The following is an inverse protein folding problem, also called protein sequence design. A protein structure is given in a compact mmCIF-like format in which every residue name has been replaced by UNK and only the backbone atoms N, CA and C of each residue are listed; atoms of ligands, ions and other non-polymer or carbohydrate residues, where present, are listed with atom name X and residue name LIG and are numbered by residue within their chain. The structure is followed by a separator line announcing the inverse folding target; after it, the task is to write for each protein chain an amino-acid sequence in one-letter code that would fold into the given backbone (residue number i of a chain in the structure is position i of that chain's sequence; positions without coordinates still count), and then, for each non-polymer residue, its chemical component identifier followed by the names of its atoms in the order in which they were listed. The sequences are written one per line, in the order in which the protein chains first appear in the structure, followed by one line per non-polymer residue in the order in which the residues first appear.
data_IF_726243831679
#
_entry.id   IF_726243831679
#
_cell.length_a   1.000
_cell.length_b   1.000
_cell.length_c   1.000
_cell.angle_alpha   90.00
_cell.angle_beta   90.00
_cell.angle_gamma   90.00
#
_symmetry.space_group_name_H-M   'P 1'
#
loop_
_entity.id
_entity.type
_entity.pdbx_description
1 polymer ?
#
# COMPACT_ATOMS: atom_id res chain seq x y z
N UNK A 1 4.11 17.38 10.75
CA UNK A 1 4.37 16.31 10.71
C UNK A 1 3.42 15.86 8.76
N UNK A 2 4.01 14.65 7.93
CA UNK A 2 3.22 14.48 6.65
C UNK A 2 2.77 13.72 6.36
N UNK A 3 1.89 13.50 5.92
CA UNK A 3 1.18 12.12 5.19
C UNK A 3 1.19 11.73 3.69
N UNK A 4 1.69 10.75 3.11
CA UNK A 4 1.50 10.65 2.15
C UNK A 4 0.49 9.73 1.33
N UNK A 5 -0.36 10.45 0.59
CA UNK A 5 -1.77 9.70 0.36
C UNK A 5 -1.72 9.35 -1.21
N UNK A 6 -1.14 7.95 -1.81
CA UNK A 6 -2.09 7.60 -3.34
C UNK A 6 -2.50 6.43 -3.23
N UNK A 7 -3.97 6.67 -3.62
CA UNK A 7 -4.74 5.28 -3.58
C UNK A 7 -5.55 5.03 -4.58
N UNK A 8 -5.31 4.11 -5.52
CA UNK A 8 -6.36 3.38 -6.14
C UNK A 8 -7.73 3.17 -5.91
N UNK A 9 -7.77 2.87 -4.97
CA UNK A 9 -9.29 2.86 -4.04
C UNK A 9 -9.63 4.03 -3.31
N UNK A 10 -10.55 4.80 -3.87
CA UNK A 10 -10.43 6.09 -2.72
C UNK A 10 -11.34 6.05 -1.74
N UNK A 11 -11.98 5.01 -1.31
CA UNK A 11 -13.29 4.44 0.05
C UNK A 11 -12.11 5.58 1.43
N UNK A 12 -12.98 6.42 1.46
CA UNK A 12 -13.02 7.13 2.92
C UNK A 12 -11.98 8.02 2.65
N UNK A 13 -10.94 8.17 1.85
CA UNK A 13 -10.07 8.85 1.46
C UNK A 13 -9.84 10.40 1.64
N UNK A 14 -11.11 11.32 1.55
CA UNK A 14 -11.74 12.48 2.36
C UNK A 14 -11.54 12.23 3.52
N UNK A 15 -12.30 11.40 4.38
CA UNK A 15 -12.34 11.07 5.68
C UNK A 15 -11.13 11.26 6.19
N UNK A 16 -10.02 10.12 5.67
CA UNK A 16 -8.71 10.43 6.31
C UNK A 16 -7.83 11.51 6.25
N UNK A 17 -7.94 12.24 4.94
CA UNK A 17 -7.56 13.27 4.94
C UNK A 17 -8.12 14.41 5.73
N UNK A 18 -9.14 14.46 5.92
CA UNK A 18 -9.50 15.48 6.47
C UNK A 18 -9.34 15.18 8.83
N UNK A 19 -9.18 14.38 8.56
CA UNK A 19 -8.87 14.07 9.84
C UNK A 19 -7.06 14.19 9.76
N UNK A 20 -6.69 14.30 8.82
CA UNK A 20 -4.87 14.16 9.08
C UNK A 20 -4.60 16.17 9.17
N UNK A 21 -5.70 16.61 8.21
CA UNK A 21 -5.73 17.77 8.64
C UNK A 21 -5.59 18.93 9.66
N UNK A 22 -6.92 17.88 10.81
CA UNK A 22 -7.05 18.10 11.84
C UNK A 22 -6.38 17.94 12.73
N UNK A 23 -5.41 16.92 13.06
CA UNK A 23 -4.37 16.88 13.56
C UNK A 23 -2.98 16.97 12.90
N UNK A 24 -2.93 18.19 12.25
CA UNK A 24 -1.69 19.09 11.75
C UNK A 24 -0.87 18.53 10.51
N UNK A 25 -1.21 17.35 10.09
CA UNK A 25 -0.50 16.62 8.91
C UNK A 25 -0.76 17.42 7.82
N UNK A 26 0.31 18.01 7.66
CA UNK A 26 0.49 18.53 5.95
C UNK A 26 0.42 17.15 4.87
N UNK A 27 -0.48 17.44 3.61
CA UNK A 27 -1.02 16.14 2.81
C UNK A 27 0.15 16.55 1.97
N UNK A 28 0.81 15.05 1.18
CA UNK A 28 1.57 15.43 -0.16
C UNK A 28 0.51 13.90 -0.93
N UNK A 29 0.03 14.16 -2.18
CA UNK A 29 -0.23 13.37 -2.86
C UNK A 29 -0.79 13.19 -4.48
N UNK A 30 -0.93 12.48 -5.35
CA UNK A 30 -0.42 12.42 -7.21
C UNK A 30 -2.07 11.96 -7.28
N UNK A 31 -1.89 12.48 -8.56
CA UNK A 31 -3.50 11.64 -9.46
C UNK A 31 -4.38 11.88 -8.98
N UNK A 32 -5.45 11.04 -9.19
CA UNK A 32 -6.61 10.94 -8.56
C UNK A 32 -6.65 11.03 -7.27
N UNK A 33 -6.05 10.49 -6.62
CA UNK A 33 -5.96 11.04 -4.77
C UNK A 33 -6.16 12.48 -4.82
N UNK A 34 -4.91 13.25 -5.38
CA UNK A 34 -4.85 14.49 -4.85
C UNK A 34 -6.22 15.24 -5.42
N UNK A 35 -6.56 14.95 -7.00
CA UNK A 35 -7.72 15.55 -7.26
C UNK A 35 -8.73 15.52 -6.36
N UNK A 36 -9.12 13.89 -5.60
CA UNK A 36 -10.37 13.88 -4.62
C UNK A 36 -10.10 14.86 -3.71
N UNK A 37 -8.45 14.86 -2.92
CA UNK A 37 -8.55 15.30 -1.74
C UNK A 37 -8.84 16.98 -2.13
N UNK A 38 -8.73 17.68 -3.34
CA UNK A 38 -8.30 19.15 -3.50
C UNK A 38 -10.25 19.57 -3.73
N UNK A 39 -10.54 18.92 -4.92
CA UNK A 39 -11.87 18.48 -4.75
C UNK A 39 -13.12 18.96 -3.41
N UNK A 40 -12.27 18.10 -2.43
CA UNK A 40 -12.85 18.15 -1.24
C UNK A 40 -12.74 19.43 -0.73
N UNK A 41 -11.91 20.06 -0.66
CA UNK A 41 -11.24 21.35 -0.19
C UNK A 41 -10.60 21.19 0.95
N UNK A 42 -9.52 20.42 0.60
CA UNK A 42 -8.28 19.80 1.63
C UNK A 42 -7.01 20.18 0.88
N UNK A 43 -6.52 20.71 1.84
CA UNK A 43 -4.99 21.52 0.88
C UNK A 43 -4.37 20.10 1.41
N UNK A 44 -3.48 19.70 -0.09
CA UNK A 44 -2.86 18.57 -0.40
C UNK A 44 -1.47 19.37 -1.49
N UNK A 45 -0.45 18.65 -1.23
CA UNK A 45 0.63 19.17 -2.13
C UNK A 45 0.84 18.19 -3.16
N UNK A 46 1.11 18.28 -4.51
CA UNK A 46 1.33 17.54 -5.23
C UNK A 46 2.74 16.80 -5.00
N UNK A 47 3.49 15.39 -5.55
CA UNK A 47 4.33 15.07 -4.70
C UNK A 47 5.31 15.35 -5.86
N UNK A 48 5.02 16.22 -7.04
CA UNK A 48 5.86 16.53 -7.94
C UNK A 48 6.31 18.55 -7.26
N UNK A 49 5.62 19.03 -6.65
CA UNK A 49 5.91 19.99 -5.80
C UNK A 49 6.76 19.88 -4.64
N UNK A 50 6.92 18.52 -4.32
CA UNK A 50 7.93 17.63 -3.39
C UNK A 50 9.21 17.61 -4.08
N UNK A 51 9.09 17.54 -5.28
CA UNK A 51 10.20 16.50 -5.67
C UNK A 51 10.81 17.59 -6.55
N UNK A 52 10.81 18.55 -6.99
CA UNK A 52 10.81 19.56 -8.43
C UNK A 52 10.90 18.75 -9.62
N UNK A 53 10.41 17.51 -9.93
CA UNK A 53 10.63 17.32 -10.97
C UNK A 53 9.44 17.13 -11.72
N UNK A 54 9.40 17.07 -13.13
CA UNK A 54 8.42 16.85 -13.82
C UNK A 54 7.73 15.64 -13.90
N UNK A 55 6.71 15.69 -14.45
CA UNK A 55 5.78 14.61 -14.67
C UNK A 55 6.62 13.78 -16.09
N UNK A 56 7.08 12.36 -16.42
CA UNK A 56 7.16 11.94 -17.19
C UNK A 56 7.35 10.72 -17.51
N UNK A 57 7.20 10.10 -18.35
CA UNK A 57 6.48 8.66 -18.65
C UNK A 57 5.37 8.18 -18.42
N UNK A 58 4.56 9.34 -18.61
CA UNK A 58 3.13 8.63 -18.07
C UNK A 58 2.89 8.73 -16.66
N UNK A 59 4.10 9.42 -16.07
CA UNK A 59 3.50 9.30 -14.44
C UNK A 59 4.21 7.94 -13.86
N UNK A 60 4.76 6.76 -14.54
CA UNK A 60 5.49 5.84 -14.49
C UNK A 60 6.49 6.25 -12.89
N UNK A 61 7.16 7.40 -13.27
CA UNK A 61 8.14 6.88 -11.98
C UNK A 61 7.95 8.16 -10.96
N UNK A 62 6.88 8.57 -10.84
CA UNK A 62 6.19 10.15 -10.42
C UNK A 62 6.59 10.29 -9.00
N UNK A 63 6.74 8.79 -8.08
CA UNK A 63 6.75 8.67 -6.33
C UNK A 63 8.62 8.10 -5.87
N UNK A 64 9.25 7.74 -7.62
CA UNK A 64 10.35 6.91 -7.62
C UNK A 64 11.22 8.11 -7.60
N UNK A 65 11.17 8.88 -6.20
CA UNK A 65 12.54 10.02 -5.97
C UNK A 65 12.89 10.12 -4.65
N UNK A 66 14.67 10.53 -4.39
CA UNK A 66 14.41 10.58 -2.86
C UNK A 66 14.32 11.50 -1.92
N UNK A 67 13.58 12.60 -2.23
CA UNK A 67 12.64 13.27 -1.92
C UNK A 67 11.16 12.71 -1.12
N UNK A 68 11.32 11.69 -1.61
CA UNK A 68 10.13 10.81 -0.88
C UNK A 68 9.99 9.65 -0.26
N UNK A 69 11.18 8.90 -1.42
CA UNK A 69 12.15 7.78 -0.26
C UNK A 69 12.62 7.67 0.89
N UNK A 70 13.60 9.03 0.74
CA UNK A 70 14.41 9.13 1.62
C UNK A 70 13.55 9.81 2.88
N UNK A 71 12.35 10.91 2.58
CA UNK A 71 11.71 11.08 3.59
C UNK A 71 10.94 9.86 4.12
N UNK A 72 10.46 9.09 3.52
CA UNK A 72 10.09 7.37 4.43
C UNK A 72 11.19 6.57 5.30
N UNK A 73 12.07 6.46 4.55
CA UNK A 73 13.38 5.32 4.77
C UNK A 73 14.11 5.81 6.11
N UNK A 74 14.62 7.37 6.33
CA UNK A 74 15.69 7.88 7.16
C UNK A 74 15.07 7.02 8.72
N UNK A 75 16.10 6.77 9.08
CA UNK A 75 15.58 5.97 10.47
C UNK A 75 15.79 7.20 11.74
N UNK A 76 14.35 7.57 12.08
CA UNK A 76 14.50 8.29 13.10
C UNK A 76 15.10 8.82 14.24
N UNK A 77 15.47 7.43 15.17
CA UNK A 77 16.66 7.28 16.02
C UNK A 77 17.92 7.45 15.74
N UNK A 78 18.48 7.65 14.61
CA UNK A 78 19.87 8.09 13.79
C UNK A 78 20.03 9.31 13.57
N UNK A 79 20.62 10.38 14.24
CA UNK A 79 20.99 11.43 13.86
C UNK A 79 21.53 12.32 12.92
N UNK A 80 22.29 11.50 12.49
CA UNK A 80 23.09 11.71 11.01
C UNK A 80 22.11 10.83 10.14
N UNK A 81 21.41 10.82 10.13
CA UNK A 81 20.53 10.55 8.67
C UNK A 81 19.70 11.47 8.70
N UNK A 82 18.80 12.02 10.24
CA UNK A 82 17.84 13.32 10.01
C UNK A 82 18.81 14.38 9.54
N UNK A 83 20.27 14.68 10.17
CA UNK A 83 20.87 15.86 9.54
C UNK A 83 21.10 15.91 8.07
N UNK A 84 21.10 14.69 7.66
CA UNK A 84 21.32 14.46 6.08
C UNK A 84 20.18 15.01 5.62
N UNK A 85 18.99 14.25 5.69
CA UNK A 85 17.79 14.97 5.62
C UNK A 85 17.72 16.51 5.35
N UNK A 86 17.78 16.75 6.48
CA UNK A 86 17.79 18.50 6.54
C UNK A 86 18.76 18.87 5.75
N UNK A 87 19.98 18.50 5.31
CA UNK A 87 20.73 19.14 4.74
C UNK A 87 20.75 19.05 3.00
N UNK A 88 19.49 18.24 2.94
CA UNK A 88 19.00 17.73 1.62
C UNK A 88 17.40 18.45 1.50
N UNK A 89 17.06 19.36 2.11
CA UNK A 89 15.50 19.88 2.48
C UNK A 89 14.89 18.78 2.61
N UNK A 90 14.83 17.61 3.06
CA UNK A 90 13.79 16.35 2.54
C UNK A 90 13.00 16.35 4.01
N UNK A 91 11.91 16.42 3.98
CA UNK A 91 10.85 16.79 5.42
C UNK A 91 10.41 15.20 5.63
N UNK A 92 10.61 14.71 6.69
CA UNK A 92 10.22 13.21 6.85
C UNK A 92 8.60 12.68 6.50
N UNK A 93 8.51 11.71 5.98
CA UNK A 93 7.23 11.55 5.57
C UNK A 93 6.38 10.20 7.24
N UNK A 94 5.61 10.23 7.76
CA UNK A 94 5.29 10.21 9.19
C UNK A 94 4.04 8.65 9.04
N UNK A 95 3.44 9.69 7.70
CA UNK A 95 2.42 7.94 7.61
C UNK A 95 1.93 7.84 5.96
N UNK A 96 1.60 6.85 5.75
CA UNK A 96 1.69 6.11 4.20
C UNK A 96 0.18 5.94 4.00
N UNK A 97 -0.22 6.18 3.19
CA UNK A 97 -1.74 5.49 2.41
C UNK A 97 -1.52 4.83 1.06
N UNK A 98 -1.61 4.02 0.91
CA UNK A 98 -1.74 2.97 -0.07
C UNK A 98 -1.83 1.53 -0.31
N UNK A 99 -2.81 1.95 -1.66
CA UNK A 99 -3.38 0.50 -1.88
C UNK A 99 -3.49 0.46 -3.44
N UNK A 100 -3.07 -1.14 -3.95
CA UNK A 100 -2.77 -1.19 -5.47
C UNK A 100 -4.05 -1.27 -6.12
N UNK A 101 -3.60 -1.42 -7.68
CA UNK A 101 -4.63 -1.36 -8.26
C UNK A 101 -5.19 -2.90 -8.42
N UNK A 102 -6.35 -3.42 -8.05
CA UNK A 102 -7.03 -4.70 -8.25
C UNK A 102 -6.34 -5.62 -9.53
N UNK A 103 -5.00 -5.79 -9.84
CA UNK A 103 -4.65 -6.44 -11.09
C UNK A 103 -5.23 -7.72 -11.33
N UNK A 104 -5.75 -8.66 -10.16
CA UNK A 104 -6.53 -9.57 -10.34
C UNK A 104 -7.80 -9.74 -10.80
N UNK A 105 -8.60 -8.98 -11.07
CA UNK A 105 -9.96 -8.45 -11.24
C UNK A 105 -9.60 -8.01 -12.55
N UNK A 106 -8.33 -7.39 -13.07
CA UNK A 106 -8.58 -6.49 -14.30
C UNK A 106 -7.77 -8.03 -15.56
N UNK A 107 -7.09 -8.77 -14.96
CA UNK A 107 -6.49 -9.55 -15.89
C UNK A 107 -7.84 -11.38 -15.87
N UNK A 108 -8.79 -11.00 -15.08
CA UNK A 108 -10.10 -11.98 -15.80
C UNK A 108 -10.64 -11.31 -16.74
N UNK A 109 -11.08 -10.01 -17.40
CA UNK A 109 -11.74 -10.13 -18.44
C UNK A 109 -10.96 -10.07 -19.43
N UNK A 110 -11.94 -11.25 -20.18
CA UNK A 110 -11.26 -11.63 -21.72
C UNK A 110 -11.38 -10.29 -22.48
N UNK A 111 -11.32 -9.33 -22.30
CA UNK A 111 -11.41 -8.16 -23.00
C UNK A 111 -10.15 -7.44 -23.03
N UNK A 112 -9.37 -7.85 -22.19
CA UNK A 112 -7.85 -6.98 -21.82
C UNK A 112 -6.82 -7.69 -22.17
N UNK A 113 -6.29 -6.78 -23.06
CA UNK A 113 -5.52 -7.24 -24.03
C UNK A 113 -3.81 -7.64 -23.00
N UNK A 114 -2.88 -8.46 -23.30
CA UNK A 114 -1.77 -8.53 -22.31
C UNK A 114 -1.03 -7.46 -22.44
N UNK A 115 -1.09 -6.75 -23.08
CA UNK A 115 0.34 -5.52 -23.37
C UNK A 115 -0.97 -4.10 -22.45
N UNK A 116 -2.41 -4.51 -22.22
CA UNK A 116 -2.99 -3.47 -21.11
C UNK A 116 -3.01 -3.85 -20.12
N UNK A 117 -3.01 -5.19 -19.73
CA UNK A 117 -2.48 -5.25 -18.02
C UNK A 117 -0.88 -4.84 -18.21
N UNK A 118 -0.23 -5.54 -18.46
CA UNK A 118 1.36 -5.26 -18.36
C UNK A 118 1.73 -3.60 -17.81
N UNK A 119 0.30 -2.69 -18.66
CA UNK A 119 0.41 -1.11 -18.30
C UNK A 119 0.03 -1.06 -17.12
N UNK A 120 -0.41 -2.00 -16.55
CA UNK A 120 -1.40 -1.83 -15.12
C UNK A 120 -0.71 -2.01 -13.86
N UNK A 121 0.76 -2.66 -14.20
CA UNK A 121 1.86 -2.63 -13.16
C UNK A 121 2.19 -2.31 -12.59
N UNK A 122 1.42 -2.02 -10.91
CA UNK A 122 1.85 -0.57 -10.85
C UNK A 122 3.60 -1.09 -9.92
N UNK A 123 4.48 -0.11 -10.22
CA UNK A 123 5.44 -0.05 -9.40
C UNK A 123 6.15 0.81 -8.47
N UNK A 124 5.32 1.83 -8.93
CA UNK A 124 5.53 2.90 -7.29
C UNK A 124 4.64 2.90 -6.36
N UNK A 125 3.14 2.19 -6.28
CA UNK A 125 2.69 1.49 -5.00
C UNK A 125 3.62 1.05 -4.34
N UNK A 126 3.84 -0.72 -4.84
CA UNK A 126 4.90 -1.45 -3.84
C UNK A 126 6.41 -1.09 -3.49
N UNK A 127 6.44 0.23 -4.24
CA UNK A 127 7.86 0.46 -3.69
C UNK A 127 7.60 1.36 -2.70
N UNK A 128 6.62 2.47 -2.72
CA UNK A 128 6.22 3.11 -1.14
C UNK A 128 5.36 2.18 -0.46
N UNK A 129 4.89 1.49 -0.33
CA UNK A 129 4.12 0.73 0.50
C UNK A 129 5.57 -0.02 1.56
N UNK A 130 6.41 -1.11 0.70
CA UNK A 130 7.83 -1.18 1.19
C UNK A 130 8.50 -0.80 2.18
N UNK A 131 8.62 0.28 1.39
CA UNK A 131 9.14 1.52 1.94
C UNK A 131 8.48 2.11 3.51
N UNK A 132 7.50 2.33 3.31
CA UNK A 132 6.64 2.43 4.82
C UNK A 132 6.85 1.65 5.62
N UNK A 133 6.48 0.27 4.95
CA UNK A 133 6.35 -0.92 5.94
C UNK A 133 7.95 -1.46 6.77
N UNK A 134 9.26 -0.97 6.07
CA UNK A 134 10.50 -1.17 6.82
C UNK A 134 10.47 -0.69 7.50
N UNK A 135 10.36 0.43 7.53
CA UNK A 135 10.57 1.94 8.37
C UNK A 135 9.45 2.06 9.15
N UNK A 136 8.48 0.73 9.42
CA UNK A 136 7.39 0.84 10.86
C UNK A 136 7.35 1.58 12.15
N UNK A 137 9.01 1.63 12.51
CA UNK A 137 9.32 2.33 13.46
C UNK A 137 8.63 3.60 13.55
N UNK A 138 9.41 4.25 12.57
CA UNK A 138 9.12 5.94 12.05
C UNK A 138 7.69 6.36 11.46
N UNK A 139 7.29 5.70 10.77
CA UNK A 139 5.99 5.43 9.85
C UNK A 139 4.94 4.53 10.18
N UNK A 140 3.81 5.13 9.88
CA UNK A 140 2.48 4.23 9.82
C UNK A 140 2.22 4.39 7.96
N UNK A 141 1.76 2.48 8.00
CA UNK A 141 1.52 2.49 6.94
C UNK A 141 0.12 1.89 6.67
N UNK A 142 -0.86 2.47 5.71
CA UNK A 142 -1.97 2.01 5.61
C UNK A 142 -2.37 1.15 4.13
N UNK A 143 -2.77 0.49 4.32
CA UNK A 143 -3.06 -0.25 2.45
C UNK A 143 -4.35 -0.77 2.29
N UNK A 144 -5.32 -0.66 3.40
CA UNK A 144 -6.50 -0.95 3.43
C UNK A 144 -7.81 0.45 4.35
N UNK A 145 -8.59 0.79 3.40
CA UNK A 145 -9.23 1.81 4.13
C UNK A 145 -10.01 1.50 5.02
N UNK A 146 -10.61 0.42 5.33
CA UNK A 146 -11.10 0.11 7.10
C UNK A 146 -10.27 0.28 8.13
N UNK A 147 -8.54 -0.05 7.70
CA UNK A 147 -7.70 0.77 8.43
C UNK A 147 -7.85 2.35 8.64
N UNK A 148 -7.99 3.32 8.00
CA UNK A 148 -8.17 4.61 8.22
C UNK A 148 -8.95 4.73 9.75
N UNK A 149 -10.17 4.74 9.85
CA UNK A 149 -10.68 5.12 11.27
C UNK A 149 -9.76 4.76 12.72
N UNK A 150 -9.83 3.55 12.66
CA UNK A 150 -8.82 3.15 13.79
C UNK A 150 -7.83 3.36 13.60
N UNK A 151 -6.87 3.77 12.88
CA UNK A 151 -5.66 5.13 12.62
C UNK A 151 -6.03 6.23 13.18
N UNK A 152 -6.84 7.31 12.31
CA UNK A 152 -6.83 8.06 13.11
C UNK A 152 -7.50 8.48 14.39
N UNK A 153 -8.37 7.51 15.21
CA UNK A 153 -8.78 7.57 16.65
C UNK A 153 -7.59 7.08 17.54
N UNK A 154 -6.47 5.83 16.70
CA UNK A 154 -5.09 5.92 17.83
C UNK A 154 -4.06 7.17 17.84
N UNK A 155 -4.29 7.91 17.08
CA UNK A 155 -3.63 9.31 16.17
C UNK A 155 -4.08 10.45 17.05
N UNK A 156 -5.77 10.28 17.77
CA UNK A 156 -5.62 11.44 18.91
C UNK A 156 -5.65 11.05 20.06
N UNK A 157 -5.54 9.85 20.92
CA UNK A 157 -5.03 9.45 21.97
C UNK A 157 -3.91 9.84 22.35
N UNK A 158 -2.68 9.58 21.57
CA UNK A 158 -1.43 10.09 21.64
C UNK A 158 -0.39 9.36 20.92
N UNK A 159 0.75 8.67 21.16
CA UNK A 159 1.64 8.16 19.94
C UNK A 159 1.11 7.19 19.65
N UNK A 160 1.16 6.79 18.39
CA UNK A 160 0.73 5.64 17.43
C UNK A 160 1.43 4.55 17.95
N UNK A 161 0.61 3.49 18.41
CA UNK A 161 1.52 2.36 19.25
C UNK A 161 2.35 1.46 18.03
N UNK A 162 3.69 0.81 18.78
CA UNK A 162 5.00 0.49 18.13
C UNK A 162 4.22 -0.95 17.53
N UNK A 163 3.33 -1.49 18.25
CA UNK A 163 2.85 -2.93 18.02
C UNK A 163 1.82 -2.85 16.96
N UNK A 164 1.10 -1.45 17.20
CA UNK A 164 0.20 -1.62 15.71
C UNK A 164 0.51 -1.29 14.48
N UNK A 165 1.63 -0.89 14.88
CA UNK A 165 2.72 -0.33 13.27
C UNK A 165 3.46 -1.53 12.62
N UNK A 166 3.96 -2.22 13.57
CA UNK A 166 4.28 -3.64 13.32
C UNK A 166 3.44 -4.32 12.76
N UNK A 167 1.89 -4.43 13.35
CA UNK A 167 1.10 -5.16 12.61
C UNK A 167 0.24 -4.75 11.46
N UNK A 168 0.52 -3.23 11.12
CA UNK A 168 0.17 -2.81 9.65
C UNK A 168 1.33 -2.97 8.66
N UNK A 169 2.45 -2.55 9.64
CA UNK A 169 3.93 -3.36 8.02
C UNK A 169 3.99 -4.89 7.63
N UNK A 170 3.30 -6.21 8.69
CA UNK A 170 3.52 -6.81 8.40
C UNK A 170 2.31 -7.88 6.86
N UNK A 171 1.34 -6.98 7.20
CA UNK A 171 0.02 -6.55 6.81
C UNK A 171 0.41 -6.11 5.08
N UNK A 172 0.78 -4.64 5.20
CA UNK A 172 1.44 -4.16 3.79
C UNK A 172 2.59 -5.06 2.91
N UNK A 173 2.98 -5.97 3.77
CA UNK A 173 4.53 -6.79 3.00
C UNK A 173 3.38 -7.98 2.79
N UNK A 174 2.15 -8.34 3.25
CA UNK A 174 1.21 -9.52 2.84
C UNK A 174 0.79 -9.24 2.05
N UNK A 175 0.62 -8.14 1.79
CA UNK A 175 -0.72 -7.07 0.70
C UNK A 175 0.08 -6.82 -0.90
N UNK A 176 1.48 -6.61 -0.28
CA UNK A 176 2.57 -6.42 -1.74
C UNK A 176 3.01 -7.89 -2.08
N UNK A 177 3.09 -8.62 -1.71
CA UNK A 177 3.35 -10.37 -1.32
C UNK A 177 2.38 -10.95 -2.32
N UNK A 178 0.82 -10.66 -2.02
CA UNK A 178 -0.48 -10.86 -2.47
C UNK A 178 -0.69 -10.82 -3.88
N UNK A 179 0.41 -9.61 -4.33
CA UNK A 179 -0.01 -8.30 -5.61
C UNK A 179 1.31 -9.14 -6.61
N UNK A 180 2.30 -9.30 -5.81
CA UNK A 180 3.24 -9.62 -6.97
C UNK A 180 3.19 -11.30 -7.12
N UNK A 181 2.66 -12.16 -6.49
CA UNK A 181 1.82 -13.61 -6.62
C UNK A 181 0.82 -13.42 -7.94
N UNK A 182 0.13 -12.47 -7.79
CA UNK A 182 -0.77 -12.36 -9.18
C UNK A 182 -0.23 -12.03 -10.32
N UNK A 183 0.67 -11.24 -10.19
CA UNK A 183 1.38 -10.99 -11.13
C UNK A 183 2.37 -11.77 -12.10
N UNK A 184 3.08 -13.03 -10.94
CA UNK A 184 3.79 -14.06 -11.49
C UNK A 184 2.75 -14.81 -11.97
N UNK A 185 1.89 -15.30 -11.26
CA UNK A 185 0.67 -16.26 -11.80
C UNK A 185 -0.10 -15.82 -13.15
N UNK A 186 -0.49 -14.43 -13.82
CA UNK A 186 -0.38 -13.96 -15.12
C UNK A 186 0.56 -14.03 -16.14
N UNK A 187 2.21 -14.21 -15.96
CA UNK A 187 2.90 -13.54 -16.26
C UNK A 187 3.62 -15.43 -16.77
N UNK A 188 3.30 -16.07 -16.49
CA UNK A 188 3.77 -18.06 -16.59
C UNK A 188 2.93 -18.60 -17.19
N UNK A 189 3.86 -19.20 -18.05
CA UNK A 189 3.40 -19.88 -19.41
C UNK A 189 3.65 -21.49 -18.48
N UNK A 190 3.81 -22.15 -17.83
CA UNK A 190 3.56 -23.12 -17.14
C UNK A 190 2.71 -23.72 -16.30
N UNK A 191 2.56 -24.92 -15.71
CA UNK A 191 1.49 -25.41 -15.20
C UNK A 191 1.83 -25.49 -13.88
N UNK A 192 3.75 -26.06 -13.82
CA UNK A 192 4.40 -26.07 -12.59
C UNK A 192 5.71 -25.76 -12.69
N UNK A 193 5.58 -24.46 -11.48
CA UNK A 193 7.05 -23.34 -12.07
C UNK A 193 7.47 -23.88 -11.46
N UNK A 194 9.26 -23.44 -11.21
CA UNK A 194 9.97 -23.77 -10.00
C UNK A 194 9.92 -23.07 -9.20
N UNK A 195 9.30 -22.13 -8.82
CA UNK A 195 9.11 -21.38 -7.66
C UNK A 195 7.49 -21.16 -7.74
N UNK A 196 6.70 -21.39 -6.73
CA UNK A 196 5.44 -21.60 -6.58
C UNK A 196 4.88 -20.68 -5.34
N UNK A 197 4.13 -19.25 -5.66
CA UNK A 197 4.00 -18.85 -4.39
C UNK A 197 2.01 -18.65 -4.58
N UNK A 198 2.01 -18.72 -3.28
CA UNK A 198 0.16 -18.63 -2.52
C UNK A 198 -0.29 -17.62 -2.09
N UNK A 199 -1.62 -16.77 -2.89
CA UNK A 199 -1.67 -15.82 -2.24
C UNK A 199 -3.37 -15.90 -1.83
N UNK A 200 -3.93 -15.61 -0.74
CA UNK A 200 -5.04 -15.35 -0.52
C UNK A 200 -5.72 -15.19 0.83
N UNK A 201 -7.01 -14.58 1.15
CA UNK A 201 -7.51 -14.27 1.95
C UNK A 201 -8.00 -15.09 3.22
N UNK A 202 -7.60 -15.02 4.58
CA UNK A 202 -8.71 -15.70 5.50
C UNK A 202 -9.77 -15.62 5.66
N UNK A 203 -10.77 -16.85 5.27
CA UNK A 203 -12.22 -16.87 5.10
C UNK A 203 -13.06 -17.14 6.47
N UNK A 204 -12.29 -17.90 7.09
CA UNK A 204 -13.04 -18.42 8.60
C UNK A 204 -11.76 -19.56 9.09
N UNK A 205 -11.95 -19.19 10.52
CA UNK A 205 -10.70 -20.04 11.14
C UNK A 205 -11.88 -21.47 11.16
N UNK A 206 -11.32 -22.56 11.05
CA UNK A 206 -12.23 -23.98 11.42
C UNK A 206 -11.91 -24.53 12.74
N UNK A 207 -12.67 -25.18 13.39
CA UNK A 207 -12.35 -25.58 14.86
C UNK A 207 -11.35 -26.84 15.14
N UNK A 208 -11.14 -27.54 13.99
CA UNK A 208 -10.03 -28.31 13.84
C UNK A 208 -9.89 -28.33 12.63
N UNK A 209 -7.97 -29.30 12.04
CA UNK A 209 -8.39 -29.76 11.13
C UNK A 209 -8.39 -30.91 10.64
N UNK A 210 -7.54 -32.00 10.49
CA UNK A 210 -8.18 -33.48 10.10
C UNK A 210 -8.83 -33.94 11.76
N UNK A 211 -7.75 -33.61 12.64
CA UNK A 211 -8.07 -34.30 14.12
C UNK A 211 -8.37 -33.18 15.19
N UNK A 212 -8.93 -33.12 16.32
CA UNK A 212 -8.98 -32.10 17.26
C UNK A 212 -8.06 -31.44 17.44
N UNK A 213 -6.87 -32.23 17.39
CA UNK A 213 -5.97 -31.19 18.48
C UNK A 213 -5.13 -30.35 17.59
N UNK A 214 -5.84 -30.63 15.88
CA UNK A 214 -4.83 -29.94 15.11
C UNK A 214 -5.79 -28.03 14.71
N UNK A 215 -4.66 -27.01 14.61
CA UNK A 215 -5.42 -25.97 14.13
C UNK A 215 -5.69 -25.96 12.81
N UNK A 216 -6.95 -24.99 12.17
CA UNK A 216 -7.27 -25.00 11.20
C UNK A 216 -7.93 -23.71 10.73
N UNK A 217 -7.67 -23.09 9.60
CA UNK A 217 -8.12 -21.96 9.09
C UNK A 217 -8.52 -22.20 7.23
N UNK A 218 -9.23 -21.85 6.62
CA UNK A 218 -9.70 -21.63 5.18
C UNK A 218 -9.51 -20.53 4.93
N UNK A 219 -8.80 -20.58 3.67
CA UNK A 219 -8.48 -19.26 2.97
C UNK A 219 -8.86 -19.61 1.12
N UNK A 220 -9.16 -18.36 1.02
CA UNK A 220 -9.84 -17.76 -0.48
C UNK A 220 -8.78 -17.39 -1.00
N UNK A 221 -8.15 -18.26 -2.35
CA UNK A 221 -7.23 -17.76 -3.23
C UNK A 221 -7.52 -16.48 -3.93
N UNK A 222 -6.73 -15.63 -3.96
CA UNK A 222 -6.44 -14.47 -4.87
C UNK A 222 -5.78 -15.41 -6.47
N UNK A 223 -6.71 -15.56 -7.23
CA UNK A 223 -5.74 -15.76 -8.48
C UNK A 223 -7.27 -14.76 -9.69
N UNK A 224 -6.38 -14.83 -11.03
CA UNK A 224 -7.09 -14.34 -11.70
C UNK A 224 -7.62 -15.69 -12.17
N UNK A 225 -9.23 -16.08 -12.91
CA UNK A 225 -9.77 -16.28 -13.64
C UNK A 225 -10.86 -17.53 -12.57
N UNK A 226 -11.50 -18.21 -13.61
CA UNK A 226 -12.97 -19.33 -12.67
C UNK A 226 -12.63 -19.57 -11.80
N UNK A 227 -13.60 -19.85 -10.90
CA UNK A 227 -14.01 -20.43 -9.38
C UNK A 227 -13.69 -21.85 -9.96
N UNK A 228 -12.15 -22.26 -9.07
CA UNK A 228 -11.78 -23.83 -9.31
C UNK A 228 -12.68 -24.64 -8.08
N UNK A 229 -13.59 -26.03 -8.53
CA UNK A 229 -14.23 -27.07 -7.63
C UNK A 229 -13.37 -27.25 -6.61
N UNK A 230 -13.71 -27.34 -5.71
CA UNK A 230 -12.64 -27.72 -4.12
C UNK A 230 -12.27 -26.87 -3.69
N UNK A 231 -12.00 -25.60 -4.58
CA UNK A 231 -10.86 -24.30 -3.56
C UNK A 231 -11.51 -23.12 -3.35
N UNK A 232 -11.58 -22.61 -2.41
CA UNK A 232 -12.40 -21.73 -2.17
C UNK A 232 -11.58 -20.06 -2.73
N UNK A 233 -12.11 -19.74 -3.05
CA UNK A 233 -12.03 -18.74 -4.07
C UNK A 233 -12.02 -17.33 -3.75
N UNK A 234 -11.56 -15.76 -3.72
CA UNK A 234 -11.82 -14.86 -3.62
C UNK A 234 -13.37 -14.28 -4.30
#
# INVERSE_FOLDING_TARGET
MRALLSVYDKTNIVALGRGLVALGYEIVSTGGTLRALQEAGLPALAVAEVTGSPEILDGRVKTLHPAIHGGMQARRDDPAQMATLDAQGIVPIDLVAANLYPFAETVTDPRVAETDAIEQIDIGGPAMIRAAAKNFPGVIVLTNPGDYQPALDALQTGPFPLAERRRLAARAFAHVAAYDTVIADFLRDDSFPAELSIAGDKARELRYGENPHQRAAAYRRRLPGPARPGVLNA
#
